data_IF_901468694854
#
_entry.id   IF_901468694854
#
_cell.length_a   1.000
_cell.length_b   1.000
_cell.length_c   1.000
_cell.angle_alpha   90.00
_cell.angle_beta   90.00
_cell.angle_gamma   90.00
#
_symmetry.space_group_name_H-M   'P 1'
#
loop_
_entity.id
_entity.type
_entity.pdbx_description
1 polymer ?
#
# COMPACT_ATOMS: atom_id res chain seq x y z
N UNK A 1 5.16 19.16 -4.57
CA UNK A 1 4.15 18.49 -4.25
C UNK A 1 3.95 17.01 -4.40
N UNK A 2 4.57 17.11 -6.36
CA UNK A 2 4.57 16.08 -6.95
C UNK A 2 4.71 14.56 -6.26
N UNK A 3 6.00 14.44 -5.77
CA UNK A 3 6.60 13.50 -5.17
C UNK A 3 5.67 12.36 -4.48
N UNK A 4 4.61 12.48 -3.58
CA UNK A 4 4.41 11.38 -2.74
C UNK A 4 3.02 11.19 -3.23
N UNK A 5 2.26 11.90 -4.18
CA UNK A 5 1.43 11.17 -5.43
C UNK A 5 2.04 9.98 -5.86
N UNK A 6 2.97 10.31 -6.71
CA UNK A 6 3.49 9.39 -7.30
C UNK A 6 3.78 7.62 -6.72
N UNK A 7 4.51 8.11 -5.58
CA UNK A 7 4.53 6.99 -4.82
C UNK A 7 3.63 6.10 -4.31
N UNK A 8 2.46 6.62 -3.85
CA UNK A 8 1.55 6.25 -3.29
C UNK A 8 0.53 5.36 -4.44
N UNK A 9 0.36 5.84 -5.86
CA UNK A 9 0.30 5.03 -7.06
C UNK A 9 0.90 4.14 -7.46
N UNK A 10 2.31 4.20 -7.07
CA UNK A 10 2.87 2.80 -7.02
C UNK A 10 3.05 2.22 -6.19
N UNK A 11 2.42 2.30 -4.77
CA UNK A 11 2.73 1.30 -3.76
C UNK A 11 1.21 0.64 -3.35
N UNK A 12 -0.16 1.16 -4.67
CA UNK A 12 -0.82 0.64 -4.77
C UNK A 12 -1.08 -0.74 -6.10
N UNK A 13 -0.31 -0.03 -6.60
CA UNK A 13 0.18 -1.19 -7.38
C UNK A 13 0.79 -2.53 -7.22
N UNK A 14 1.84 -2.38 -6.38
CA UNK A 14 2.52 -3.86 -5.45
C UNK A 14 1.47 -3.81 -4.81
N UNK A 15 0.82 -3.54 -4.04
CA UNK A 15 -0.31 -4.55 -3.17
C UNK A 15 -1.09 -5.18 -4.16
N UNK A 16 -1.66 -4.51 -5.29
CA UNK A 16 -2.38 -5.38 -6.16
C UNK A 16 -1.44 -6.70 -6.47
N UNK A 17 -0.33 -6.70 -6.23
CA UNK A 17 0.42 -7.33 -6.88
C UNK A 17 0.60 -8.56 -5.74
N UNK A 18 0.40 -8.38 -4.44
CA UNK A 18 0.01 -9.12 -3.47
C UNK A 18 1.48 -9.75 -3.17
N UNK A 19 2.76 -9.67 -3.33
CA UNK A 19 3.68 -10.56 -3.00
C UNK A 19 4.76 -9.99 -2.47
N UNK A 20 4.48 -8.62 -1.91
CA UNK A 20 5.44 -7.90 -0.69
C UNK A 20 4.52 -7.42 0.63
N UNK A 21 5.64 -7.55 1.47
CA UNK A 21 4.77 -7.01 2.93
C UNK A 21 5.02 -5.45 2.58
N UNK A 22 4.02 -5.25 3.62
CA UNK A 22 3.98 -3.29 3.53
C UNK A 22 5.16 -2.80 3.35
N UNK A 23 6.12 -3.00 4.71
CA UNK A 23 7.48 -2.75 4.65
C UNK A 23 7.84 -2.50 3.58
N UNK A 24 8.54 -3.39 2.86
CA UNK A 24 8.49 -3.48 1.70
C UNK A 24 8.35 -2.62 0.26
N UNK A 25 7.04 -2.56 0.47
CA UNK A 25 6.36 -1.72 -0.58
C UNK A 25 6.50 -0.47 -0.07
N UNK A 26 6.27 -0.04 1.28
CA UNK A 26 6.60 1.22 1.51
C UNK A 26 8.22 1.90 1.30
N UNK A 27 8.91 0.80 1.64
CA UNK A 27 10.78 0.91 1.37
C UNK A 27 11.03 1.50 -0.37
N UNK A 28 10.15 0.34 -1.15
CA UNK A 28 10.44 0.27 -2.68
C UNK A 28 9.65 1.83 -3.35
N UNK A 29 9.02 2.36 -2.40
CA UNK A 29 8.12 3.81 -2.66
C UNK A 29 8.74 4.37 -2.11
N UNK A 30 10.20 4.75 -1.17
CA UNK A 30 10.85 6.05 -0.66
C UNK A 30 10.12 6.28 0.25
N UNK A 31 9.35 5.27 1.27
CA UNK A 31 9.43 6.07 3.02
C UNK A 31 10.52 5.02 3.77
N UNK A 32 10.65 5.43 4.53
CA UNK A 32 11.96 5.13 5.98
C UNK A 32 11.42 3.89 6.58
N UNK A 33 9.75 3.81 6.36
CA UNK A 33 9.13 2.93 7.90
C UNK A 33 8.10 2.74 7.47
N UNK A 34 7.48 1.74 7.91
CA UNK A 34 5.82 1.32 7.11
C UNK A 34 5.12 2.36 8.21
N UNK A 35 5.16 2.62 9.19
CA UNK A 35 4.28 3.70 9.65
C UNK A 35 4.09 5.04 8.97
N UNK A 36 5.20 5.59 8.60
CA UNK A 36 4.91 6.88 7.96
C UNK A 36 4.20 6.22 6.90
N UNK A 37 4.66 5.34 5.78
CA UNK A 37 3.78 4.78 4.49
C UNK A 37 2.53 4.63 4.93
N UNK A 38 2.24 4.06 6.09
CA UNK A 38 0.77 4.00 6.21
C UNK A 38 -0.09 5.05 6.65
N UNK A 39 0.70 6.01 7.30
CA UNK A 39 -0.12 7.60 7.74
C UNK A 39 -0.12 7.87 6.03
N UNK A 40 0.52 7.95 5.27
CA UNK A 40 0.66 8.65 3.92
C UNK A 40 -0.02 8.04 2.57
N UNK A 41 -0.19 6.52 2.98
CA UNK A 41 -1.26 6.02 2.04
C UNK A 41 -2.91 6.33 2.18
N UNK A 42 -2.77 6.38 3.48
CA UNK A 42 -4.44 6.90 4.31
C UNK A 42 -4.67 8.02 3.89
N UNK A 43 -3.85 9.25 4.23
CA UNK A 43 -3.98 10.60 3.94
C UNK A 43 -4.15 10.88 1.89
N UNK A 44 -3.53 9.61 1.39
CA UNK A 44 -4.06 10.09 0.06
C UNK A 44 -4.78 9.17 -1.26
N UNK A 45 -5.42 7.91 -0.34
CA UNK A 45 -6.21 7.05 -0.52
C UNK A 45 -7.54 6.83 0.04
N UNK A 46 -7.49 7.22 1.26
CA UNK A 46 -8.79 7.23 2.47
C UNK A 46 -8.38 5.94 2.75
N UNK A 47 -7.82 4.96 2.97
CA UNK A 47 -7.90 4.10 3.16
C UNK A 47 -6.24 3.16 3.86
N UNK A 48 -6.47 2.34 4.75
CA UNK A 48 -5.17 2.21 5.06
C UNK A 48 -4.44 0.90 4.09
N UNK A 49 -3.48 0.48 3.90
CA UNK A 49 -3.00 -0.59 2.93
C UNK A 49 -3.03 -1.64 2.89
N UNK A 50 -4.12 -2.45 4.41
CA UNK A 50 -4.12 -3.39 4.41
C UNK A 50 -5.64 -3.81 4.51
N UNK A 51 -6.55 -2.84 4.30
CA UNK A 51 -7.74 -2.80 4.05
C UNK A 51 -7.95 -3.00 2.39
N UNK A 52 -7.00 -1.97 1.95
CA UNK A 52 -6.89 -1.73 0.53
C UNK A 52 -6.21 -3.10 -0.31
N UNK A 53 -5.47 -3.79 0.45
CA UNK A 53 -5.12 -5.15 -0.11
C UNK A 53 -6.28 -6.53 0.22
N UNK A 54 -7.06 -6.24 1.58
CA UNK A 54 -8.52 -7.26 1.82
C UNK A 54 -9.00 -7.18 0.62
N UNK A 55 -9.65 -5.67 0.87
CA UNK A 55 -10.28 -5.77 -0.26
C UNK A 55 -9.96 -5.48 -2.26
N UNK A 56 -9.36 -5.93 -1.93
CA UNK A 56 -8.61 -6.33 -3.59
C UNK A 56 -8.50 -7.70 -3.89
N UNK A 57 -8.20 -8.48 -2.72
CA UNK A 57 -8.16 -9.80 -2.60
C UNK A 57 -9.54 -10.60 -2.45
N UNK A 58 -10.41 -10.62 -2.82
CA UNK A 58 -12.00 -11.02 -2.84
C UNK A 58 -11.15 -12.30 -2.24
N UNK A 59 -11.89 -12.79 -0.80
CA UNK A 59 -11.22 -13.82 -0.07
C UNK A 59 -11.68 -15.17 -1.01
N UNK A 60 -10.56 -15.56 -1.97
CA UNK A 60 -10.65 -17.16 -2.51
C UNK A 60 -10.70 -18.35 -0.93
N UNK A 61 -12.20 -18.43 -1.07
CA UNK A 61 -13.14 -19.12 -0.16
C UNK A 61 -11.78 -20.54 -0.28
N UNK A 62 -11.94 -21.07 0.79
CA UNK A 62 -10.73 -22.22 1.11
C UNK A 62 -10.58 -22.49 2.51
N UNK A 63 -11.54 -22.99 3.62
CA UNK A 63 -11.46 -24.28 4.14
C UNK A 63 -12.85 -24.18 4.82
#
# INVERSE_FOLDING_TARGET
MLRRASQIRHASLLLLNGTASLASIGFACGFSDAAHFTRAFRQATGMNPTEFMTAARPSGNGT
#
